data_IF_383661432363
#
_entry.id   IF_383661432363
#
_cell.length_a   1.000
_cell.length_b   1.000
_cell.length_c   1.000
_cell.angle_alpha   90.00
_cell.angle_beta   90.00
_cell.angle_gamma   90.00
#
_symmetry.space_group_name_H-M   'P 1'
#
loop_
_entity.id
_entity.type
_entity.pdbx_description
1 polymer ?
#
# COMPACT_ATOMS: atom_id res chain seq x y z
N UNK A 1 5.11 -7.60 -0.12
CA UNK A 1 6.06 -8.17 -1.13
C UNK A 1 6.12 -8.21 -2.20
N UNK A 2 7.01 -7.92 -2.85
CA UNK A 2 7.19 -7.56 -4.94
C UNK A 2 7.05 -8.79 -5.06
N UNK A 3 6.21 -9.42 -5.27
CA UNK A 3 6.04 -10.50 -6.53
C UNK A 3 6.02 -9.92 -7.68
N UNK A 4 7.10 -9.62 -8.55
CA UNK A 4 7.40 -10.29 -9.83
C UNK A 4 7.63 -11.84 -10.34
N UNK A 5 6.31 -12.19 -10.66
CA UNK A 5 5.95 -13.45 -11.08
C UNK A 5 6.44 -14.44 -10.68
N UNK A 6 7.30 -14.77 -9.33
CA UNK A 6 7.44 -15.60 -8.69
C UNK A 6 6.97 -14.90 -7.41
N UNK A 7 7.25 -16.02 -6.44
CA UNK A 7 6.84 -15.96 -4.85
C UNK A 7 8.39 -16.09 -4.13
N UNK A 8 9.00 -15.82 -4.49
CA UNK A 8 10.36 -15.57 -4.05
C UNK A 8 10.70 -14.86 -3.09
N UNK A 9 9.76 -14.22 -2.16
CA UNK A 9 10.26 -12.83 -1.31
C UNK A 9 10.63 -14.13 0.30
N UNK A 10 10.97 -13.50 0.95
CA UNK A 10 11.44 -14.39 1.94
C UNK A 10 10.73 -13.27 3.21
N UNK A 11 10.39 -13.55 4.44
CA UNK A 11 10.05 -11.90 5.50
C UNK A 11 11.00 -11.55 6.20
N UNK A 12 12.43 -12.09 6.10
CA UNK A 12 13.28 -11.69 6.67
C UNK A 12 13.87 -10.27 5.37
N UNK A 13 13.70 -10.37 4.50
CA UNK A 13 14.43 -9.73 3.38
C UNK A 13 13.01 -8.44 3.29
N UNK A 14 11.46 -9.00 3.76
CA UNK A 14 10.68 -7.97 3.87
C UNK A 14 10.83 -6.80 5.28
N UNK A 15 11.58 -7.80 6.31
CA UNK A 15 12.10 -6.85 7.66
C UNK A 15 13.71 -6.18 7.21
N UNK A 16 14.22 -6.88 6.40
CA UNK A 16 15.49 -5.83 6.00
C UNK A 16 15.36 -4.78 5.42
N UNK A 17 14.09 -4.94 4.51
CA UNK A 17 14.11 -3.90 3.53
C UNK A 17 13.28 -2.77 4.20
N UNK A 18 12.60 -3.32 5.39
CA UNK A 18 10.94 -2.10 5.71
C UNK A 18 10.28 -2.14 4.66
N UNK A 19 9.68 -3.25 4.29
CA UNK A 19 8.92 -2.87 3.24
C UNK A 19 7.66 -3.66 3.33
N UNK A 20 6.67 -2.08 3.76
CA UNK A 20 5.41 -2.16 3.71
C UNK A 20 4.13 -2.13 2.68
N UNK A 21 3.29 -2.91 2.71
CA UNK A 21 1.86 -2.77 1.89
C UNK A 21 0.85 -1.63 1.96
N UNK A 22 -0.02 -2.16 0.81
CA UNK A 22 -1.32 -1.09 1.04
C UNK A 22 -1.95 -0.47 2.58
N UNK A 23 -1.77 -1.57 3.20
CA UNK A 23 -2.57 -1.37 4.35
C UNK A 23 -1.81 -0.73 5.89
N UNK A 24 -0.27 -0.05 5.13
CA UNK A 24 0.60 0.34 6.44
C UNK A 24 -0.33 1.61 7.05
N UNK A 25 -1.10 2.44 6.60
CA UNK A 25 -1.28 3.31 7.35
C UNK A 25 -2.58 3.12 8.34
N UNK A 26 -2.97 1.90 8.44
CA UNK A 26 -3.90 1.00 9.08
C UNK A 26 -3.27 0.25 10.36
N UNK A 27 -2.34 -0.45 9.62
CA UNK A 27 -1.91 -1.77 10.55
C UNK A 27 -0.43 -1.42 10.91
N UNK A 28 -0.20 -0.24 10.56
CA UNK A 28 1.43 -0.10 10.92
C UNK A 28 1.96 -0.41 9.73
N UNK A 29 3.49 -0.67 10.16
CA UNK A 29 5.01 -0.64 9.12
C UNK A 29 5.16 -2.37 9.47
N UNK A 30 6.07 -3.25 9.15
CA UNK A 30 6.48 -3.74 9.35
C UNK A 30 7.28 -3.67 10.55
N UNK A 31 7.72 -3.28 10.59
CA UNK A 31 8.78 -2.42 11.87
C UNK A 31 7.83 -2.89 13.22
N UNK A 32 6.78 -2.47 13.16
CA UNK A 32 5.87 -2.17 14.04
C UNK A 32 5.21 -3.78 14.37
N UNK A 33 5.06 -4.79 13.54
CA UNK A 33 4.84 -5.99 14.04
C UNK A 33 5.97 -7.13 14.42
N UNK A 34 7.29 -6.40 14.57
CA UNK A 34 8.59 -7.37 14.60
C UNK A 34 8.70 -7.02 16.20
N UNK A 35 8.26 -8.39 16.87
CA UNK A 35 8.66 -8.72 18.50
C UNK A 35 9.90 -8.93 18.94
N UNK A 36 10.79 -9.97 17.98
CA UNK A 36 12.14 -10.55 17.79
C UNK A 36 12.97 -11.16 16.89
N UNK A 37 13.93 -11.13 17.00
CA UNK A 37 14.33 -11.74 16.07
C UNK A 37 15.77 -12.40 16.73
N UNK A 38 16.46 -13.60 15.43
CA UNK A 38 17.50 -14.43 16.05
C UNK A 38 18.21 -14.27 14.54
N UNK A 39 19.56 -13.94 14.54
CA UNK A 39 20.58 -14.10 13.50
C UNK A 39 22.05 -13.99 13.57
N UNK A 40 22.71 -13.70 12.69
CA UNK A 40 24.40 -13.77 12.57
C UNK A 40 24.68 -12.76 12.25
N UNK A 41 25.65 -11.71 13.51
CA UNK A 41 26.28 -10.96 13.02
C UNK A 41 27.41 -10.35 11.83
N UNK A 42 28.21 -9.23 11.55
CA UNK A 42 28.97 -9.80 10.75
C UNK A 42 30.91 -10.43 11.31
N UNK A 43 30.65 -10.48 12.71
CA UNK A 43 31.35 -10.72 13.97
C UNK A 43 31.31 -13.15 13.71
N UNK A 44 30.38 -13.33 13.08
CA UNK A 44 29.66 -14.59 13.03
C UNK A 44 29.35 -14.94 14.54
N UNK A 45 28.93 -13.87 15.25
CA UNK A 45 28.51 -14.48 16.38
C UNK A 45 26.79 -14.47 16.46
N UNK A 46 26.21 -15.47 16.88
CA UNK A 46 24.59 -15.01 17.07
C UNK A 46 24.09 -14.47 17.90
N UNK A 47 23.62 -13.48 17.28
CA UNK A 47 22.55 -12.84 18.08
C UNK A 47 20.90 -12.58 18.49
N UNK A 48 20.66 -12.53 19.28
CA UNK A 48 18.74 -12.47 19.79
C UNK A 48 18.48 -11.34 20.48
N UNK A 49 17.51 -10.44 19.74
CA UNK A 49 16.58 -9.47 20.46
C UNK A 49 15.13 -10.12 20.95
N UNK A 50 14.75 -9.52 21.19
CA UNK A 50 12.89 -8.68 21.53
C UNK A 50 12.54 -10.52 21.76
N UNK A 51 11.62 -10.65 22.05
CA UNK A 51 10.46 -12.37 22.80
C UNK A 51 9.36 -12.24 21.48
N UNK A 52 8.31 -12.77 22.27
CA UNK A 52 7.22 -13.73 21.75
C UNK A 52 5.98 -12.34 22.40
N UNK A 53 6.61 -11.41 23.41
CA UNK A 53 5.72 -10.83 24.29
C UNK A 53 5.62 -8.88 23.29
N UNK A 54 4.17 -8.56 23.32
CA UNK A 54 4.58 -6.94 22.94
C UNK A 54 5.13 -6.25 23.37
N UNK A 55 5.12 -5.61 24.75
CA UNK A 55 6.00 -4.82 25.76
C UNK A 55 7.26 -5.69 25.87
N UNK A 56 8.04 -5.03 25.66
CA UNK A 56 9.25 -5.85 26.36
C UNK A 56 10.41 -3.99 26.24
N UNK A 57 10.58 -3.57 27.68
CA UNK A 57 11.26 -2.48 27.64
C UNK A 57 12.91 -2.62 28.74
N UNK A 58 13.25 -3.60 28.29
CA UNK A 58 14.62 -4.02 28.82
C UNK A 58 15.24 -3.84 27.90
N UNK A 59 16.62 -2.75 27.96
CA UNK A 59 17.24 -2.65 26.93
C UNK A 59 17.35 -2.18 25.81
N UNK A 60 17.78 -2.01 24.54
CA UNK A 60 17.74 -1.24 23.41
C UNK A 60 16.80 -1.83 22.39
N UNK A 61 15.67 -1.24 22.13
CA UNK A 61 14.85 -1.92 20.42
C UNK A 61 15.85 -2.72 19.51
N UNK A 62 16.38 -3.47 20.07
CA UNK A 62 17.30 -4.26 18.32
C UNK A 62 16.34 -4.61 16.79
N UNK A 63 14.99 -5.16 17.74
CA UNK A 63 14.00 -5.70 16.60
C UNK A 63 13.80 -4.77 15.85
N UNK A 64 13.78 -3.34 16.31
CA UNK A 64 13.28 -1.98 15.42
C UNK A 64 15.10 -1.13 14.56
N UNK A 65 15.87 -1.68 15.30
CA UNK A 65 17.04 -1.14 14.83
C UNK A 65 17.55 -2.39 13.34
N UNK A 66 17.10 -3.00 12.94
CA UNK A 66 17.09 -4.71 11.96
C UNK A 66 16.60 -4.31 10.66
N UNK A 67 14.95 -3.82 11.48
CA UNK A 67 14.56 -3.31 10.17
C UNK A 67 14.62 -2.01 9.29
N UNK A 68 14.90 -2.09 7.94
CA UNK A 68 15.29 -1.06 7.26
C UNK A 68 16.88 -1.23 7.26
N UNK A 69 17.81 -2.52 7.71
CA UNK A 69 18.88 -2.54 7.19
C UNK A 69 19.68 -3.10 6.52
N UNK A 70 19.08 -3.24 5.57
CA UNK A 70 19.11 -4.31 4.30
C UNK A 70 19.84 -5.43 4.35
N UNK A 71 19.95 -5.97 5.66
CA UNK A 71 20.61 -7.38 5.57
C UNK A 71 22.26 -6.51 6.16
N UNK A 72 22.44 -5.30 6.14
CA UNK A 72 23.85 -5.10 6.77
C UNK A 72 24.42 -5.37 8.44
N UNK A 73 23.34 -5.42 9.04
CA UNK A 73 23.82 -5.49 10.24
C UNK A 73 23.33 -7.03 11.31
N UNK A 74 22.76 -7.82 10.23
CA UNK A 74 22.43 -9.30 10.96
C UNK A 74 22.26 -10.08 9.49
N UNK A 75 22.57 -11.18 9.28
CA UNK A 75 21.38 -12.17 8.55
C UNK A 75 20.79 -13.01 9.83
N UNK A 76 19.47 -12.35 9.31
CA UNK A 76 18.22 -12.85 9.90
C UNK A 76 17.91 -14.76 9.57
N UNK A 77 17.84 -15.38 10.49
CA UNK A 77 17.44 -16.89 10.75
C UNK A 77 15.91 -17.03 11.27
N UNK A 78 15.15 -15.89 12.30
CA UNK A 78 14.61 -16.18 12.89
C UNK A 78 14.09 -15.13 13.45
N UNK A 79 12.55 -14.85 13.18
CA UNK A 79 11.61 -13.79 13.13
C UNK A 79 10.13 -14.16 14.08
N UNK A 80 10.15 -13.54 15.06
CA UNK A 80 8.53 -13.63 15.43
C UNK A 80 8.37 -12.16 15.20
N UNK A 81 6.61 -12.17 14.62
CA UNK A 81 5.45 -11.34 14.23
C UNK A 81 4.26 -10.69 15.10
N UNK A 82 3.95 -10.00 15.11
CA UNK A 82 2.91 -9.67 15.91
C UNK A 82 1.79 -10.41 14.82
N UNK A 83 0.90 -10.46 14.92
CA UNK A 83 -0.12 -11.04 13.74
C UNK A 83 -1.73 -10.23 14.19
N UNK A 84 -2.43 -10.38 13.02
CA UNK A 84 -3.28 -9.48 13.10
C UNK A 84 -4.62 -10.37 12.82
N UNK A 85 -5.62 -10.30 13.22
CA UNK A 85 -6.70 -11.14 12.56
C UNK A 85 -7.40 -10.96 11.35
N UNK A 86 -7.44 -11.53 10.15
CA UNK A 86 -7.74 -11.05 8.79
C UNK A 86 -9.47 -10.51 8.80
N UNK A 87 -9.22 -9.54 8.14
CA UNK A 87 -10.59 -9.04 7.91
C UNK A 87 -11.96 -10.51 7.37
N UNK A 88 -13.21 -10.34 7.45
CA UNK A 88 -14.10 -11.20 7.07
C UNK A 88 -14.26 -10.68 5.24
N UNK A 89 -14.13 -9.47 5.25
CA UNK A 89 -14.99 -8.80 4.53
C UNK A 89 -13.84 -7.67 3.67
N UNK A 90 -14.02 -7.54 2.31
CA UNK A 90 -13.51 -6.09 2.12
C UNK A 90 -14.69 -5.44 1.05
N UNK A 91 -14.51 -3.97 0.89
CA UNK A 91 -15.25 -3.59 -0.49
C UNK A 91 -13.81 -2.60 -0.95
N UNK A 92 -13.96 -2.14 -1.89
CA UNK A 92 -13.04 -1.08 -2.64
C UNK A 92 -14.55 0.09 -3.20
N UNK A 93 -14.50 1.39 -2.82
CA UNK A 93 -15.16 2.16 -4.02
C UNK A 93 -13.94 2.79 -4.72
N UNK A 94 -14.41 2.96 -6.11
CA UNK A 94 -13.55 3.30 -7.16
C UNK A 94 -14.05 4.72 -7.23
N UNK A 95 -13.24 5.88 -7.74
CA UNK A 95 -13.62 7.06 -8.01
C UNK A 95 -13.15 7.32 -9.18
N UNK A 96 -13.90 7.66 -10.72
CA UNK A 96 -12.73 7.56 -12.17
C UNK A 96 -13.12 8.59 -12.48
N UNK A 97 -12.22 8.76 -13.08
CA UNK A 97 -11.56 9.94 -14.13
C UNK A 97 -11.66 11.46 -13.36
N UNK A 98 -10.50 11.24 -12.35
CA UNK A 98 -10.17 12.26 -11.32
C UNK A 98 -8.90 12.69 -11.94
N UNK A 99 -8.73 13.99 -12.19
CA UNK A 99 -7.27 14.88 -12.12
C UNK A 99 -7.05 14.25 -10.63
N UNK A 100 -5.34 14.94 -10.59
CA UNK A 100 -4.47 14.46 -9.11
C UNK A 100 -5.40 15.35 -7.98
N UNK A 101 -5.63 16.45 -8.15
CA UNK A 101 -5.92 17.12 -7.35
C UNK A 101 -7.21 17.12 -6.32
N UNK A 102 -8.45 16.51 -7.46
CA UNK A 102 -9.19 15.92 -6.96
C UNK A 102 -9.02 14.01 -5.92
N UNK A 103 -8.31 13.50 -6.86
CA UNK A 103 -7.79 12.64 -6.27
C UNK A 103 -7.14 12.71 -4.88
N UNK A 104 -6.17 13.87 -4.74
CA UNK A 104 -5.46 13.73 -3.44
C UNK A 104 -5.97 14.48 -2.20
N UNK A 105 -7.56 15.20 -2.40
CA UNK A 105 -8.42 15.43 -1.76
C UNK A 105 -9.00 14.15 -0.96
N UNK A 106 -10.01 13.42 -2.46
CA UNK A 106 -10.48 12.55 -1.61
C UNK A 106 -9.42 10.94 -1.31
N UNK A 107 -7.82 11.39 -1.02
CA UNK A 107 -7.45 10.46 -0.64
C UNK A 107 -7.33 10.92 0.84
N UNK A 108 -6.67 12.39 1.09
CA UNK A 108 -6.66 13.09 2.05
C UNK A 108 -7.63 12.93 3.08
N UNK A 109 -9.34 12.78 2.85
CA UNK A 109 -10.72 12.77 3.05
C UNK A 109 -10.33 11.56 3.94
N UNK A 110 -10.24 10.67 3.01
CA UNK A 110 -10.53 8.96 3.56
C UNK A 110 -9.49 9.29 4.51
N UNK A 111 -8.39 9.06 4.59
CA UNK A 111 -7.80 8.62 5.33
C UNK A 111 -7.80 9.21 7.10
N UNK A 112 -8.43 10.50 6.49
CA UNK A 112 -8.99 11.03 7.95
C UNK A 112 -10.24 10.84 8.43
N UNK A 113 -11.42 10.10 7.32
CA UNK A 113 -12.14 9.53 7.74
C UNK A 113 -12.56 8.39 9.04
N UNK A 114 -13.34 8.31 9.72
CA UNK A 114 -14.14 7.72 10.88
C UNK A 114 -14.46 6.10 10.33
N UNK A 115 -14.78 5.70 8.84
CA UNK A 115 -14.69 4.96 8.62
C UNK A 115 -13.81 3.52 8.39
N UNK A 116 -12.46 3.68 8.95
CA UNK A 116 -12.08 2.86 9.61
C UNK A 116 -11.17 2.35 8.00
N UNK A 117 -10.28 3.10 6.89
CA UNK A 117 -10.01 3.09 5.84
C UNK A 117 -8.88 2.24 5.74
N UNK A 118 -8.61 1.29 5.22
CA UNK A 118 -7.52 -0.16 4.90
C UNK A 118 -6.48 0.11 3.64
N UNK A 119 -6.88 1.01 2.97
CA UNK A 119 -6.31 1.16 1.08
C UNK A 119 -6.51 2.52 0.86
N UNK A 120 -5.64 3.31 0.13
CA UNK A 120 -6.19 4.47 -0.60
C UNK A 120 -4.99 4.83 -1.70
N UNK A 121 -5.32 4.62 -2.63
CA UNK A 121 -4.62 4.75 -3.94
C UNK A 121 -4.78 5.65 -4.72
N UNK A 122 -4.30 6.28 -5.76
CA UNK A 122 -4.53 6.89 -6.99
C UNK A 122 -3.91 6.12 -8.37
N UNK A 123 -4.42 5.81 -9.22
CA UNK A 123 -3.35 5.42 -10.38
C UNK A 123 -4.06 6.38 -11.16
N UNK A 124 -3.09 7.05 -12.19
CA UNK A 124 -3.38 7.71 -12.88
C UNK A 124 -3.52 7.16 -14.28
N UNK A 125 -3.85 7.97 -15.21
CA UNK A 125 -4.64 7.13 -16.34
C UNK A 125 -4.38 8.82 -17.64
N UNK A 126 -3.54 8.92 -17.77
CA UNK A 126 -3.10 10.59 -18.34
C UNK A 126 -3.28 9.78 -19.74
N UNK A 127 -4.09 9.81 -20.63
CA UNK A 127 -3.99 9.47 -22.08
C UNK A 127 -3.16 9.74 -23.40
N UNK A 128 -2.32 11.00 -23.16
CA UNK A 128 -1.48 11.91 -23.86
C UNK A 128 0.03 12.19 -23.87
N UNK A 129 0.46 11.77 -22.61
CA UNK A 129 2.07 11.74 -22.52
C UNK A 129 2.68 10.68 -23.21
N UNK A 130 3.48 11.00 -24.01
CA UNK A 130 4.14 9.58 -24.52
C UNK A 130 4.73 9.09 -23.22
N UNK A 131 4.83 7.98 -23.15
CA UNK A 131 5.24 6.61 -22.21
C UNK A 131 4.58 6.88 -20.71
N UNK A 132 3.64 7.17 -20.24
CA UNK A 132 2.77 7.40 -18.72
C UNK A 132 1.29 6.69 -19.06
N UNK A 133 0.99 5.87 -20.63
CA UNK A 133 0.12 5.42 -20.51
C UNK A 133 0.17 3.34 -19.33
N UNK A 134 -0.58 3.87 -18.17
CA UNK A 134 -0.78 2.76 -17.59
C UNK A 134 -1.72 1.68 -18.53
N UNK A 135 -1.44 0.79 -18.87
CA UNK A 135 -2.97 -0.04 -19.72
C UNK A 135 -3.67 -0.93 -18.26
N UNK A 136 -4.82 -0.22 -17.61
CA UNK A 136 -5.34 -0.28 -16.44
C UNK A 136 -6.60 -1.37 -16.83
N UNK A 137 -6.69 -1.41 -18.39
CA UNK A 137 -7.60 -1.94 -18.90
C UNK A 137 -7.26 -3.62 -18.99
N UNK A 138 -5.82 -3.71 -19.34
CA UNK A 138 -4.96 -5.15 -18.97
C UNK A 138 -4.61 -5.82 -18.30
N UNK A 139 -4.77 -5.18 -16.88
CA UNK A 139 -4.24 -5.12 -15.50
C UNK A 139 -5.26 -5.44 -14.87
N UNK A 140 -6.25 -4.95 -15.25
CA UNK A 140 -7.55 -5.31 -14.12
C UNK A 140 -8.75 -5.83 -15.46
N UNK A 141 -8.60 -7.26 -15.19
CA UNK A 141 -9.75 -7.91 -16.05
C UNK A 141 -11.03 -8.04 -15.08
N UNK A 142 -11.17 -6.83 -14.84
CA UNK A 142 -12.51 -6.76 -14.12
C UNK A 142 -13.69 -6.04 -15.20
N UNK A 143 -14.54 -6.91 -15.48
CA UNK A 143 -15.30 -6.78 -16.42
C UNK A 143 -16.15 -5.18 -15.80
N UNK A 144 -16.34 -4.64 -14.85
CA UNK A 144 -16.81 -3.80 -14.26
C UNK A 144 -16.53 -2.50 -14.17
N UNK A 145 -14.96 -2.38 -14.55
CA UNK A 145 -14.22 -1.18 -14.58
C UNK A 145 -14.35 -0.25 -16.31
N UNK A 146 -15.26 0.90 -16.21
CA UNK A 146 -15.53 1.42 -17.30
C UNK A 146 -13.61 1.97 -17.55
N UNK A 147 -13.65 1.56 -18.85
CA UNK A 147 -12.15 1.77 -19.36
C UNK A 147 -10.95 2.45 -19.46
N UNK A 148 -11.72 3.75 -19.60
CA UNK A 148 -11.07 5.11 -19.51
C UNK A 148 -10.84 6.21 -18.37
N UNK A 149 -9.60 6.35 -17.86
CA UNK A 149 -9.61 7.33 -17.04
C UNK A 149 -8.91 6.72 -15.74
N UNK A 150 -8.21 7.64 -14.86
CA UNK A 150 -7.50 7.53 -13.93
C UNK A 150 -8.43 6.93 -12.54
N UNK A 151 -7.92 6.09 -12.14
CA UNK A 151 -9.25 5.56 -10.67
C UNK A 151 -8.35 6.02 -8.92
N UNK A 152 -9.17 6.83 -8.59
CA UNK A 152 -9.16 6.79 -7.00
C UNK A 152 -9.65 5.13 -6.51
N UNK A 153 -9.26 4.62 -5.52
CA UNK A 153 -9.20 3.58 -4.94
C UNK A 153 -9.18 3.54 -3.17
N UNK A 154 -10.52 3.71 -3.09
CA UNK A 154 -10.27 3.45 -1.21
C UNK A 154 -10.87 2.16 -0.72
N UNK A 155 -10.34 1.70 0.16
CA UNK A 155 -10.74 0.02 0.79
C UNK A 155 -11.10 0.34 2.22
N UNK A 156 -12.61 -0.30 2.34
CA UNK A 156 -13.10 -0.70 3.59
C UNK A 156 -12.94 -1.97 4.15
N UNK A 157 -12.30 -2.49 5.12
CA UNK A 157 -11.94 -3.91 5.38
C UNK A 157 -12.69 -4.13 6.78
N UNK A 158 -13.38 -5.33 7.29
CA UNK A 158 -14.19 -5.56 8.17
C UNK A 158 -15.40 -6.55 8.68
N UNK A 159 -15.99 -6.39 9.14
CA UNK A 159 -17.52 -7.45 9.58
C UNK A 159 -18.06 -7.46 8.33
N UNK A 160 -18.99 -8.70 7.98
CA UNK A 160 -19.84 -8.28 6.94
C UNK A 160 -21.08 -7.00 7.16
N UNK A 161 -21.54 -7.31 9.15
CA UNK A 161 -22.75 -6.34 9.16
C UNK A 161 -22.05 -4.94 9.07
N UNK A 162 -21.25 -4.51 9.42
CA UNK A 162 -20.94 -3.18 9.39
C UNK A 162 -20.20 -2.23 8.11
N UNK A 163 -19.86 -3.32 6.79
CA UNK A 163 -18.94 -2.79 6.05
C UNK A 163 -19.87 -1.99 5.08
N UNK A 164 -21.01 -2.11 4.72
CA UNK A 164 -21.83 -1.80 3.66
C UNK A 164 -22.38 -0.64 3.93
N UNK A 165 -22.76 -0.29 5.74
CA UNK A 165 -23.00 1.24 6.19
C UNK A 165 -21.93 2.27 6.24
N UNK A 166 -20.71 1.12 6.68
CA UNK A 166 -19.44 2.53 6.34
C UNK A 166 -19.12 2.80 4.81
N UNK A 167 -19.63 1.88 4.05
CA UNK A 167 -18.78 2.25 2.58
C UNK A 167 -20.13 2.89 2.53
N UNK A 168 -21.41 3.54 2.66
CA UNK A 168 -22.21 4.27 2.31
C UNK A 168 -22.04 5.82 3.27
N UNK A 169 -21.59 5.49 4.22
CA UNK A 169 -21.03 6.61 5.20
C UNK A 169 -19.84 7.42 4.38
N UNK A 170 -18.92 6.34 3.85
CA UNK A 170 -17.76 7.32 3.23
C UNK A 170 -18.23 8.31 2.40
N UNK A 171 -19.52 7.52 0.90
CA UNK A 171 -19.19 7.89 -0.01
C UNK A 171 -20.47 9.72 0.72
N UNK A 172 -21.28 9.21 1.41
CA UNK A 172 -21.90 10.66 1.74
C UNK A 172 -20.74 11.57 2.43
N UNK A 173 -19.74 10.92 3.32
CA UNK A 173 -18.81 11.90 4.23
C UNK A 173 -17.49 12.64 2.91
N UNK A 174 -17.31 11.64 1.34
CA UNK A 174 -16.81 12.03 0.23
C UNK A 174 -17.25 13.09 0.05
N UNK A 175 -18.89 13.60 -0.17
CA UNK A 175 -19.49 14.39 -0.84
C UNK A 175 -19.44 13.76 -2.69
N UNK A 176 -19.85 12.56 -2.49
CA UNK A 176 -19.91 12.00 -4.23
C UNK A 176 -21.15 12.37 -4.47
N UNK A 177 -21.10 13.66 -5.05
CA UNK A 177 -22.28 13.97 -5.99
C UNK A 177 -21.69 13.87 -7.63
N UNK A 178 -22.14 13.50 -8.66
CA UNK A 178 -22.38 13.11 -9.62
C UNK A 178 -21.31 12.42 -10.11
N UNK A 179 -20.34 12.09 -9.52
CA UNK A 179 -19.03 11.79 -9.91
C UNK A 179 -19.54 9.95 -10.47
N UNK A 180 -18.79 9.87 -11.53
CA UNK A 180 -18.87 7.88 -11.88
C UNK A 180 -17.86 7.45 -10.73
N UNK A 181 -19.14 6.42 -9.93
CA UNK A 181 -18.40 5.57 -8.86
C UNK A 181 -18.48 4.30 -9.40
N UNK A 182 -17.41 3.18 -8.75
CA UNK A 182 -17.64 1.40 -9.13
C UNK A 182 -17.51 0.83 -7.07
N UNK A 183 -18.30 -0.14 -6.74
CA UNK A 183 -17.79 -0.70 -5.58
C UNK A 183 -17.32 -2.03 -5.82
N UNK A 184 -16.13 -2.64 -5.03
CA UNK A 184 -15.57 -3.81 -5.69
C UNK A 184 -16.11 -4.29 -4.99
N UNK A 185 -16.62 -5.74 -4.75
CA UNK A 185 -16.78 -6.83 -3.71
C UNK A 185 -16.24 -7.62 -3.56
N UNK A 186 -15.82 -8.24 -2.47
CA UNK A 186 -14.70 -8.86 -1.51
C UNK A 186 -13.78 -9.54 -2.59
N UNK A 187 -14.07 -10.36 -3.43
CA UNK A 187 -13.17 -11.37 -4.41
C UNK A 187 -12.36 -10.15 -5.27
N UNK A 188 -13.31 -9.47 -5.97
CA UNK A 188 -12.57 -8.54 -6.81
C UNK A 188 -11.85 -7.24 -6.17
N UNK A 189 -11.56 -6.44 -5.06
CA UNK A 189 -11.43 -5.94 -4.34
C UNK A 189 -9.65 -6.42 -3.45
N UNK A 190 -9.91 -7.73 -3.19
CA UNK A 190 -8.72 -8.64 -3.00
C UNK A 190 -8.04 -8.72 -4.24
N UNK A 191 -8.74 -8.92 -5.30
CA UNK A 191 -7.43 -9.22 -6.90
C UNK A 191 -7.35 -7.45 -7.43
N UNK A 192 -7.88 -6.26 -6.92
CA UNK A 192 -7.31 -5.18 -6.93
C UNK A 192 -6.09 -5.33 -6.09
N UNK A 193 -6.41 -4.96 -4.73
CA UNK A 193 -5.28 -4.72 -4.10
C UNK A 193 -3.86 -5.44 -3.86
N UNK A 194 -4.09 -6.86 -4.09
CA UNK A 194 -2.98 -7.77 -4.81
C UNK A 194 -2.17 -7.01 -6.06
N UNK A 195 -2.62 -6.44 -6.83
CA UNK A 195 -2.07 -5.62 -8.11
C UNK A 195 -1.23 -4.88 -7.56
N UNK A 196 -2.10 -3.81 -7.05
CA UNK A 196 -1.36 -2.54 -6.64
C UNK A 196 0.01 -3.11 -5.40
N UNK A 197 -0.23 -3.92 -4.63
CA UNK A 197 0.59 -4.15 -3.51
C UNK A 197 1.72 -5.19 -4.34
N UNK A 198 1.79 -5.77 -5.39
CA UNK A 198 2.68 -6.41 -6.34
C UNK A 198 3.36 -5.35 -7.40
N UNK A 199 2.75 -4.02 -7.39
CA UNK A 199 3.30 -3.54 -8.81
C UNK A 199 3.43 -3.76 -10.40
N UNK A 200 2.28 -4.39 -10.05
CA UNK A 200 1.67 -5.68 -11.30
C UNK A 200 1.66 -4.24 -12.51
N UNK A 201 1.13 -2.73 -12.20
CA UNK A 201 1.50 -1.69 -13.27
C UNK A 201 2.82 -1.54 -14.11
N UNK A 202 3.76 -1.99 -13.33
CA UNK A 202 5.16 -1.67 -13.73
C UNK A 202 6.19 -2.83 -14.08
N UNK A 203 5.04 -3.99 -14.14
CA UNK A 203 5.73 -5.85 -14.49
C UNK A 203 6.53 -5.55 -16.07
N UNK A 204 5.90 -4.77 -17.41
CA UNK A 204 6.55 -4.65 -18.77
C UNK A 204 7.59 -3.80 -17.95
N UNK A 205 8.09 -3.05 -17.55
CA UNK A 205 8.82 -2.26 -17.62
C UNK A 205 10.44 -2.84 -17.36
N UNK A 206 11.61 -2.52 -18.03
CA UNK A 206 12.68 -2.90 -17.37
C UNK A 206 13.45 -2.37 -17.05
N UNK A 207 12.47 -0.66 -16.66
CA UNK A 207 12.85 -0.19 -15.93
C UNK A 207 13.09 -0.15 -14.26
N UNK A 208 14.39 0.68 -13.91
CA UNK A 208 13.79 0.55 -12.69
C UNK A 208 13.06 1.35 -11.43
N UNK A 209 12.52 1.47 -10.89
CA UNK A 209 11.00 1.56 -9.92
C UNK A 209 11.98 1.94 -8.67
N UNK A 210 11.16 3.36 -8.45
CA UNK A 210 11.52 4.39 -7.24
C UNK A 210 10.65 4.45 -6.09
N UNK A 211 11.38 4.52 -5.00
CA UNK A 211 9.85 4.27 -3.82
C UNK A 211 10.16 5.84 -3.55
N UNK A 212 9.34 6.72 -3.40
CA UNK A 212 9.04 8.04 -2.53
C UNK A 212 8.83 7.95 -1.86
N UNK A 213 8.61 8.55 -0.38
CA UNK A 213 7.60 8.68 0.53
C UNK A 213 7.68 10.60 0.94
N UNK A 214 6.80 10.76 0.83
CA UNK A 214 6.72 12.41 0.75
C UNK A 214 5.60 12.37 1.80
N UNK A 215 4.94 13.55 2.46
CA UNK A 215 4.19 14.02 3.24
C UNK A 215 2.83 13.72 1.85
N UNK A 216 1.56 13.37 1.94
CA UNK A 216 0.62 13.70 1.43
C UNK A 216 0.44 14.82 0.88
N UNK A 217 0.24 16.01 1.45
CA UNK A 217 0.03 17.31 1.13
C UNK A 217 0.79 18.05 -0.04
N UNK A 218 2.22 17.02 -0.44
CA UNK A 218 3.14 17.18 -1.55
C UNK A 218 3.23 16.33 -3.00
N UNK A 219 2.13 15.37 -2.59
CA UNK A 219 2.40 14.54 -3.69
C UNK A 219 1.63 15.08 -5.24
N UNK A 220 0.68 16.45 -5.13
CA UNK A 220 0.06 17.40 -6.33
C UNK A 220 1.45 17.94 -6.70
N UNK A 221 2.33 18.75 -5.73
CA UNK A 221 3.44 19.16 -6.59
C UNK A 221 4.58 18.37 -6.65
N UNK A 222 4.81 17.43 -6.25
CA UNK A 222 5.78 16.28 -6.53
C UNK A 222 5.69 15.80 -8.04
N UNK A 223 3.92 15.87 -8.72
CA UNK A 223 3.74 15.49 -10.17
C UNK A 223 3.67 16.61 -11.06
N UNK A 224 3.62 18.02 -10.93
CA UNK A 224 3.72 18.73 -11.57
C UNK A 224 5.65 19.00 -12.05
N UNK A 225 6.14 18.86 -10.73
CA UNK A 225 7.61 19.15 -10.95
C UNK A 225 8.64 18.08 -11.43
N UNK A 226 8.05 16.67 -11.64
CA UNK A 226 8.42 15.75 -12.32
C UNK A 226 8.51 15.46 -13.73
N UNK A 227 7.29 16.70 -14.41
CA UNK A 227 7.09 17.21 -15.70
C UNK A 227 6.58 16.27 -16.46
N UNK A 228 5.50 15.21 -15.73
CA UNK A 228 5.18 14.23 -16.26
C UNK A 228 5.96 13.07 -17.46
N UNK A 229 7.40 12.92 -17.26
CA UNK A 229 7.84 12.24 -17.65
C UNK A 229 7.88 10.90 -17.23
N UNK A 230 7.09 10.15 -16.42
CA UNK A 230 7.65 9.26 -15.48
C UNK A 230 5.96 8.75 -15.27
N UNK A 231 6.07 7.15 -15.37
CA UNK A 231 5.23 6.45 -14.88
C UNK A 231 4.81 6.45 -13.93
N UNK A 232 3.51 6.86 -12.77
CA UNK A 232 3.43 6.77 -11.12
C UNK A 232 2.31 6.60 -10.97
N UNK A 233 2.08 6.03 -9.73
CA UNK A 233 0.99 5.78 -8.71
C UNK A 233 0.77 6.68 -7.43
N UNK A 234 0.28 6.79 -6.69
CA UNK A 234 0.39 7.04 -5.24
C UNK A 234 -0.84 5.80 -4.72
N UNK A 235 0.51 5.35 -3.04
CA UNK A 235 -0.82 4.87 -2.39
C UNK A 235 -0.38 5.13 -1.08
N UNK A 236 -0.95 4.73 0.25
CA UNK A 236 -1.06 5.06 1.16
C UNK A 236 -1.53 6.37 1.68
N UNK A 237 -2.84 6.87 0.90
CA UNK A 237 -3.09 7.87 0.62
C UNK A 237 -2.96 9.38 0.18
N UNK A 238 -1.46 9.41 -0.93
CA UNK A 238 -0.47 10.20 -1.21
C UNK A 238 0.52 10.17 -0.72
N UNK A 239 1.08 9.52 0.76
CA UNK A 239 2.39 9.36 1.10
C UNK A 239 3.48 8.24 0.63
N UNK A 240 2.79 7.90 -0.15
CA UNK A 240 3.55 6.88 -1.17
C UNK A 240 3.70 7.27 -2.45
N UNK A 241 5.10 7.39 -3.43
CA UNK A 241 4.74 7.24 -4.82
C UNK A 241 5.91 6.00 -5.24
N UNK A 242 5.34 5.63 -6.18
CA UNK A 242 6.22 4.82 -7.09
C UNK A 242 6.33 5.11 -8.41
#
# INVERSE_FOLDING_TARGET
MFSGKSDYGTAAGQVACNISGPRRFKVGSIRDHVLGFRGVNGRGEIIKSGGVVVKNVTGYDLSKLICGSYGTLVALTEITFKVLPAPETSKTLIIHNQKIEPAAYFLDKSISSSNDISGAVFLPTEPKIAGCVMNIENTFKLNDLKQDGSLTAIRIEGSKESIDQRMKNLINELKIVNQNISILETHQSEIFWNKVKNLEFFSSSKNSILRIVIPPSECVKLVYQLSHKYKYYFDWGGALMW
#
